data_IF_278159197521
#
_entry.id   IF_278159197521
#
_cell.length_a   1.000
_cell.length_b   1.000
_cell.length_c   1.000
_cell.angle_alpha   90.00
_cell.angle_beta   90.00
_cell.angle_gamma   90.00
#
_symmetry.space_group_name_H-M   'P 1'
#
loop_
_entity.id
_entity.type
_entity.pdbx_description
1 polymer ?
#
# COMPACT_ATOMS: atom_id res chain seq x y z
N UNK A 1 0.96 -4.81 17.61
CA UNK A 1 1.82 -4.13 16.39
C UNK A 1 0.80 -2.86 15.75
N UNK A 2 1.10 -1.75 15.70
CA UNK A 2 1.07 -0.79 15.00
C UNK A 2 1.73 -1.08 13.79
N UNK A 3 0.61 0.15 12.77
CA UNK A 3 0.71 0.21 11.25
C UNK A 3 0.29 1.20 11.14
N UNK A 4 1.60 2.23 10.37
CA UNK A 4 0.91 3.98 9.61
C UNK A 4 1.40 3.75 8.54
N UNK A 5 0.34 3.38 7.29
CA UNK A 5 0.32 3.69 5.67
C UNK A 5 0.29 4.83 5.51
N UNK A 6 1.44 5.35 4.55
CA UNK A 6 0.92 6.79 3.16
C UNK A 6 1.53 6.01 2.30
N UNK A 7 0.82 5.63 1.80
CA UNK A 7 0.72 5.37 0.55
C UNK A 7 0.52 4.22 -0.30
N UNK A 8 1.04 3.58 -1.15
CA UNK A 8 0.34 2.17 -1.82
C UNK A 8 1.65 0.91 -1.80
N UNK A 9 2.25 1.26 -0.41
CA UNK A 9 3.24 -0.39 -0.14
C UNK A 9 1.98 -1.24 0.64
N UNK A 10 2.62 -2.48 0.20
CA UNK A 10 1.84 -3.53 0.89
C UNK A 10 2.65 -4.29 2.02
N UNK A 11 1.83 -4.42 3.18
CA UNK A 11 2.28 -5.02 4.55
C UNK A 11 1.08 -6.39 4.63
N UNK A 12 1.85 -7.71 4.71
CA UNK A 12 1.68 -9.35 5.17
C UNK A 12 1.74 -9.63 6.27
N UNK A 13 1.35 -10.27 6.79
CA UNK A 13 1.82 -11.11 8.09
C UNK A 13 1.82 -12.30 7.88
N UNK A 14 2.69 -13.46 8.08
CA UNK A 14 2.70 -14.83 7.90
C UNK A 14 2.27 -15.26 9.82
N UNK A 15 0.96 -15.93 9.54
CA UNK A 15 0.71 -16.69 10.86
C UNK A 15 0.54 -17.90 10.78
N UNK A 16 0.96 -18.78 11.97
CA UNK A 16 1.28 -20.22 11.67
C UNK A 16 -0.27 -20.63 12.34
N UNK A 17 -0.58 -21.49 11.51
CA UNK A 17 -1.94 -22.56 12.03
C UNK A 17 -1.07 -23.67 12.87
N UNK A 18 -2.35 -24.47 13.64
CA UNK A 18 -2.06 -25.41 14.38
C UNK A 18 -1.51 -26.45 13.62
N UNK A 19 -1.89 -27.08 12.87
CA UNK A 19 -1.28 -27.89 11.93
C UNK A 19 0.07 -27.54 11.34
N UNK A 20 0.78 -26.01 11.44
CA UNK A 20 2.02 -26.05 11.33
C UNK A 20 1.88 -25.21 10.14
N UNK A 21 1.06 -25.17 9.03
CA UNK A 21 0.34 -23.97 7.74
C UNK A 21 0.73 -23.05 8.10
N UNK A 22 1.55 -22.50 7.16
CA UNK A 22 1.63 -20.75 7.55
C UNK A 22 0.18 -20.27 6.33
N UNK A 23 -0.54 -19.04 7.17
CA UNK A 23 -1.34 -18.25 6.54
C UNK A 23 -1.00 -16.49 6.68
N UNK A 24 -1.82 -16.08 5.33
CA UNK A 24 -1.06 -14.70 4.76
C UNK A 24 -2.22 -14.22 5.06
N UNK A 25 -1.80 -12.96 5.87
CA UNK A 25 -2.97 -11.68 6.04
C UNK A 25 -2.50 -10.69 6.09
N UNK A 26 -3.48 -10.08 4.75
CA UNK A 26 -3.04 -8.14 4.32
C UNK A 26 -3.22 -7.64 5.40
N UNK A 27 -2.13 -6.48 5.86
CA UNK A 27 -2.70 -6.05 6.72
C UNK A 27 -2.62 -4.41 6.66
N UNK A 28 -2.58 -3.98 5.28
CA UNK A 28 -2.79 -2.85 4.83
C UNK A 28 -3.89 -2.76 3.55
N UNK A 29 -4.43 -1.81 3.20
CA UNK A 29 -5.21 -1.89 1.81
C UNK A 29 -4.81 -0.60 1.05
N UNK A 30 -4.01 -0.99 -0.08
CA UNK A 30 -3.92 0.33 -1.33
C UNK A 30 -4.72 1.49 -0.88
N UNK A 31 -3.97 2.63 -0.92
CA UNK A 31 -4.40 3.82 -0.91
C UNK A 31 -4.66 4.71 -2.17
N UNK A 32 -5.57 3.94 -3.52
CA UNK A 32 -5.46 4.21 -4.29
C UNK A 32 -6.70 5.05 -4.79
N UNK A 33 -6.54 5.76 -5.76
CA UNK A 33 -7.39 7.22 -5.83
C UNK A 33 -8.29 7.18 -6.27
N UNK A 34 -8.72 5.69 -6.96
CA UNK A 34 -10.80 5.11 -6.81
C UNK A 34 -11.35 4.72 -5.83
N UNK A 35 -11.03 4.44 -4.62
CA UNK A 35 -11.37 3.74 -3.41
C UNK A 35 -12.38 4.97 -3.00
N UNK A 36 -13.61 4.30 -2.70
CA UNK A 36 -14.87 5.41 -2.28
C UNK A 36 -14.32 6.34 -1.61
N UNK A 37 -13.72 6.04 -0.20
CA UNK A 37 -12.74 6.42 0.70
C UNK A 37 -12.23 8.10 0.69
N UNK A 38 -11.72 7.83 -0.79
CA UNK A 38 -11.09 8.82 -1.83
C UNK A 38 -11.83 9.62 -2.18
N UNK A 39 -13.13 9.95 -2.65
CA UNK A 39 -14.38 10.56 -3.28
C UNK A 39 -14.08 12.49 -2.56
N UNK A 40 -12.77 12.76 -1.66
CA UNK A 40 -12.91 13.74 -1.64
C UNK A 40 -11.92 14.55 -2.90
N UNK A 41 -11.27 13.37 -3.05
CA UNK A 41 -10.62 14.03 -4.62
C UNK A 41 -11.15 14.83 -5.87
N UNK A 42 -12.55 14.48 -5.67
CA UNK A 42 -13.52 14.73 -6.49
C UNK A 42 -14.03 16.20 -5.78
N UNK A 43 -14.12 16.16 -4.39
CA UNK A 43 -14.84 17.45 -3.91
C UNK A 43 -13.57 18.52 -4.03
N UNK A 44 -12.57 18.21 -3.98
CA UNK A 44 -11.58 19.59 -4.38
C UNK A 44 -11.12 19.60 -5.53
N UNK A 45 -11.93 19.47 -6.43
CA UNK A 45 -11.57 19.90 -7.96
C UNK A 45 -10.36 19.29 -9.07
N UNK A 46 -10.17 17.86 -7.51
CA UNK A 46 -9.11 16.90 -8.40
C UNK A 46 -9.89 15.54 -9.42
N UNK A 47 -9.19 15.03 -10.44
CA UNK A 47 -9.83 14.27 -11.12
C UNK A 47 -8.71 12.72 -10.95
N UNK A 48 -9.69 11.68 -11.13
CA UNK A 48 -9.12 10.45 -11.27
C UNK A 48 -9.48 9.71 -12.63
N UNK A 49 -8.31 9.40 -13.09
CA UNK A 49 -8.09 8.57 -14.68
C UNK A 49 -7.31 7.98 -14.50
N UNK A 50 -7.22 6.77 -15.76
CA UNK A 50 -6.30 5.91 -15.66
C UNK A 50 -5.64 6.19 -17.18
N UNK A 51 -4.53 5.21 -17.68
CA UNK A 51 -4.23 5.10 -19.45
C UNK A 51 -4.90 4.54 -19.61
N UNK A 52 -5.28 4.38 -21.17
CA UNK A 52 -5.54 3.37 -21.68
C UNK A 52 -4.95 1.93 -21.74
N UNK A 53 -3.51 2.24 -21.88
CA UNK A 53 -3.08 1.24 -21.81
C UNK A 53 -2.58 0.24 -20.62
N UNK A 54 -3.42 0.98 -19.15
CA UNK A 54 -2.66 0.11 -17.90
C UNK A 54 -4.28 1.21 -17.43
N UNK A 55 -5.69 0.57 -17.26
CA UNK A 55 -6.64 0.53 -17.30
C UNK A 55 -6.76 0.22 -15.63
N UNK A 56 -5.68 -0.66 -15.18
CA UNK A 56 -5.43 -1.09 -13.63
C UNK A 56 -4.82 0.09 -12.69
N UNK A 57 -4.59 1.25 -13.39
CA UNK A 57 -3.75 2.28 -12.63
C UNK A 57 -4.07 3.69 -12.52
N UNK A 58 -4.84 4.19 -11.32
CA UNK A 58 -5.86 5.04 -11.28
C UNK A 58 -4.83 6.03 -10.72
N UNK A 59 -4.44 7.67 -11.65
CA UNK A 59 -3.86 8.46 -11.21
C UNK A 59 -4.70 9.72 -10.81
N UNK A 60 -4.29 10.69 -10.03
CA UNK A 60 -5.03 11.89 -9.46
C UNK A 60 -4.23 13.08 -10.60
N UNK A 61 -5.12 13.87 -11.09
CA UNK A 61 -4.63 14.78 -12.26
C UNK A 61 -5.65 16.25 -11.41
N UNK A 62 -4.29 16.88 -11.50
CA UNK A 62 -4.79 18.80 -11.06
C UNK A 62 -5.16 19.27 -12.60
N UNK A 63 -6.45 19.70 -12.85
CA UNK A 63 -6.37 20.36 -14.17
C UNK A 63 -5.21 21.93 -14.42
N UNK A 64 -4.88 22.71 -13.18
CA UNK A 64 -4.21 23.84 -12.58
C UNK A 64 -2.26 23.60 -12.67
N UNK A 65 -2.47 22.49 -12.70
CA UNK A 65 -0.69 22.00 -13.06
C UNK A 65 -0.47 20.95 -14.25
N UNK A 66 0.41 21.72 -14.48
CA UNK A 66 0.91 21.21 -15.80
C UNK A 66 1.27 19.70 -15.86
N UNK A 67 1.76 19.21 -14.76
CA UNK A 67 2.63 18.17 -14.72
C UNK A 67 2.23 17.32 -13.26
N UNK A 68 2.57 15.86 -13.28
CA UNK A 68 2.28 14.70 -12.15
C UNK A 68 0.91 14.38 -12.30
N UNK A 69 0.79 13.51 -12.54
CA UNK A 69 -0.46 12.26 -11.92
C UNK A 69 0.48 11.24 -10.98
N UNK A 70 -0.84 11.29 -9.92
CA UNK A 70 -0.37 9.90 -8.88
C UNK A 70 -0.69 9.71 -8.76
N UNK A 71 -0.30 7.87 -8.67
CA UNK A 71 -1.10 6.50 -8.64
C UNK A 71 -1.74 5.59 -7.00
N UNK A 72 -1.58 7.18 -6.45
CA UNK A 72 -1.97 7.02 -5.23
C UNK A 72 -2.47 8.69 -4.43
N UNK A 73 -3.27 8.22 -3.40
CA UNK A 73 -4.08 9.29 -2.64
C UNK A 73 -3.44 10.11 -1.10
N UNK A 74 -2.13 9.47 -0.48
CA UNK A 74 -1.66 9.35 0.36
C UNK A 74 -0.47 9.78 -0.26
N UNK A 75 0.70 10.23 0.10
CA UNK A 75 1.92 10.22 0.28
C UNK A 75 2.86 11.80 1.24
N UNK A 76 4.36 11.74 0.84
CA UNK A 76 4.51 12.43 1.76
C UNK A 76 5.34 13.43 1.06
N UNK A 77 5.49 14.46 1.23
CA UNK A 77 6.60 15.71 0.39
C UNK A 77 5.93 16.09 -1.06
N UNK A 78 4.98 15.47 -1.60
CA UNK A 78 4.40 15.64 -3.36
C UNK A 78 3.56 17.28 -2.95
N UNK A 79 4.19 18.71 -2.76
CA UNK A 79 3.86 19.59 -2.80
C UNK A 79 3.29 20.20 -3.49
N UNK A 80 3.21 19.69 -5.16
CA UNK A 80 2.77 19.88 -6.52
C UNK A 80 1.43 19.56 -6.20
N UNK A 81 0.69 18.61 -5.35
CA UNK A 81 -0.86 18.58 -5.63
C UNK A 81 -1.67 18.59 -4.13
N UNK A 82 -0.47 19.01 -3.24
CA UNK A 82 -1.33 18.94 -1.86
C UNK A 82 -2.50 20.19 -1.92
N UNK A 83 -2.97 20.63 -2.96
CA UNK A 83 -4.19 21.76 -2.82
C UNK A 83 -5.35 21.36 -3.86
N UNK A 84 -4.75 19.87 -4.30
CA UNK A 84 -5.62 18.50 -4.61
C UNK A 84 -5.77 17.56 -3.87
N UNK A 85 -6.17 17.83 -2.22
CA UNK A 85 -6.73 16.91 -1.78
C UNK A 85 -5.66 15.47 -1.64
N UNK A 86 -4.52 15.93 -1.15
CA UNK A 86 -3.63 15.09 -0.57
C UNK A 86 -3.51 14.83 1.12
N UNK A 87 -3.52 13.79 1.18
CA UNK A 87 -3.31 13.06 2.44
C UNK A 87 -1.40 12.91 2.84
N UNK A 88 -1.18 14.06 3.81
CA UNK A 88 0.07 13.38 4.20
C UNK A 88 0.29 12.56 5.72
N UNK A 89 -1.33 12.25 6.75
CA UNK A 89 -1.68 12.19 7.39
C UNK A 89 -1.85 10.22 6.94
N UNK A 90 -1.13 9.26 8.24
CA UNK A 90 -1.27 7.69 7.64
C UNK A 90 -2.24 7.29 8.25
N UNK A 91 -2.89 6.14 7.56
CA UNK A 91 -3.95 5.34 8.08
C UNK A 91 -3.03 4.38 8.87
N UNK A 92 -3.56 4.48 10.32
CA UNK A 92 -2.95 3.66 11.55
C UNK A 92 -3.65 2.86 11.81
N UNK A 93 -3.13 1.59 11.42
CA UNK A 93 -3.93 0.68 12.00
C UNK A 93 -3.58 -0.23 13.60
N UNK A 94 -4.35 -0.84 14.81
CA UNK A 94 -3.50 -1.27 15.47
C UNK A 94 -4.63 -2.97 15.87
N UNK A 95 -3.39 -4.13 15.82
CA UNK A 95 -3.92 -5.48 16.15
C UNK A 95 -2.66 -5.77 17.32
N UNK A 96 -3.45 -6.92 17.85
CA UNK A 96 -2.46 -7.93 19.12
C UNK A 96 -1.65 -8.88 17.97
N UNK A 97 -0.66 -9.25 18.60
CA UNK A 97 0.23 -9.92 18.17
C UNK A 97 0.22 -11.35 19.00
N UNK A 98 -0.03 -12.33 18.48
CA UNK A 98 0.31 -13.42 19.63
C UNK A 98 1.45 -14.20 18.72
N UNK A 99 1.27 -15.92 19.65
CA UNK A 99 2.69 -16.55 19.42
C UNK A 99 2.67 -17.38 17.62
N UNK A 100 1.45 -17.14 17.37
CA UNK A 100 1.45 -17.45 16.13
C UNK A 100 1.70 -16.45 14.80
N UNK A 101 2.18 -15.21 15.35
CA UNK A 101 2.40 -14.53 13.96
C UNK A 101 4.15 -14.93 14.45
N UNK A 102 4.42 -14.71 12.95
CA UNK A 102 5.50 -15.63 12.68
C UNK A 102 6.63 -14.65 12.23
N UNK A 103 6.29 -14.03 10.91
CA UNK A 103 7.18 -12.56 10.36
C UNK A 103 6.23 -11.35 9.71
N UNK A 104 6.28 -10.46 9.28
CA UNK A 104 5.78 -9.36 8.86
C UNK A 104 6.96 -9.16 7.28
N UNK A 105 6.42 -9.24 6.32
CA UNK A 105 6.82 -8.83 5.40
C UNK A 105 6.16 -6.89 4.76
N UNK A 106 7.12 -6.18 4.58
CA UNK A 106 6.99 -4.94 3.96
C UNK A 106 7.28 -5.06 2.61
N UNK A 107 6.52 -4.23 1.36
CA UNK A 107 7.50 -4.08 0.06
C UNK A 107 6.64 -2.97 -0.68
N UNK A 108 7.60 -2.38 -1.37
CA UNK A 108 7.19 -1.03 -2.26
C UNK A 108 6.55 -1.85 -3.00
N UNK A 109 5.86 -0.70 -4.12
CA UNK A 109 5.16 -1.13 -5.51
C UNK A 109 5.87 -1.61 -5.76
N UNK A 110 5.36 -2.86 -6.72
CA UNK A 110 5.69 -3.15 -7.92
C UNK A 110 5.47 -5.29 -7.77
N UNK A 111 5.94 -5.72 -6.68
CA UNK A 111 6.13 -7.24 -6.07
C UNK A 111 4.51 -7.16 -6.33
N UNK A 112 3.58 -7.12 -5.93
CA UNK A 112 2.36 -7.69 -6.05
C UNK A 112 1.94 -7.63 -7.33
N UNK A 113 2.46 -6.73 -8.31
CA UNK A 113 2.07 -6.28 -9.46
C UNK A 113 2.36 -7.71 -10.34
N UNK A 114 3.25 -8.32 -10.19
CA UNK A 114 3.55 -9.53 -10.67
C UNK A 114 4.00 -11.19 -9.73
N UNK A 115 3.57 -11.12 -8.93
CA UNK A 115 3.79 -11.72 -7.67
C UNK A 115 2.46 -12.42 -6.62
N UNK A 116 1.42 -13.36 -7.19
CA UNK A 116 0.39 -13.61 -5.66
C UNK A 116 1.08 -13.92 -4.30
N UNK A 117 -0.10 -14.14 -3.42
CA UNK A 117 0.57 -13.77 -2.06
C UNK A 117 1.14 -15.46 -1.82
N UNK A 118 0.71 -16.60 -2.51
CA UNK A 118 1.28 -17.88 -2.44
C UNK A 118 2.99 -17.86 -3.18
N UNK A 119 2.90 -17.17 -4.14
CA UNK A 119 4.38 -17.13 -4.97
C UNK A 119 5.31 -16.51 -3.80
N UNK A 120 4.78 -14.90 -3.27
CA UNK A 120 5.54 -14.56 -2.12
C UNK A 120 6.16 -15.62 -1.43
N UNK A 121 5.05 -16.43 -1.11
CA UNK A 121 5.43 -17.42 0.12
C UNK A 121 6.57 -18.61 -0.32
N UNK A 122 6.49 -18.91 -1.24
CA UNK A 122 7.01 -19.82 -1.71
C UNK A 122 8.42 -19.27 -1.40
N UNK A 123 8.70 -17.94 -2.15
CA UNK A 123 10.03 -17.54 -2.74
C UNK A 123 10.93 -17.37 -0.77
N UNK A 124 10.07 -16.74 -0.01
CA UNK A 124 10.03 -16.26 1.29
C UNK A 124 10.26 -17.77 2.54
N UNK A 125 9.76 -18.72 2.09
CA UNK A 125 10.21 -19.78 2.23
C UNK A 125 11.46 -20.80 1.75
N UNK A 126 11.86 -20.24 0.84
CA UNK A 126 12.97 -20.36 -0.06
C UNK A 126 14.29 -20.06 0.51
N UNK A 127 14.07 -18.22 0.91
CA UNK A 127 14.95 -17.18 1.46
C UNK A 127 14.79 -17.41 3.19
N UNK A 128 15.81 -18.05 3.49
CA UNK A 128 16.00 -17.87 4.87
C UNK A 128 16.66 -16.52 5.38
N UNK A 129 15.77 -15.40 4.85
CA UNK A 129 16.53 -14.40 5.59
C UNK A 129 15.14 -13.36 5.42
N UNK A 130 15.06 -12.98 6.83
CA UNK A 130 14.32 -12.22 7.16
C UNK A 130 14.80 -10.50 6.76
N UNK A 131 14.16 -9.98 5.50
CA UNK A 131 14.29 -9.18 4.92
C UNK A 131 12.88 -8.28 6.24
N UNK A 132 13.69 -7.64 7.12
CA UNK A 132 13.43 -6.55 7.95
C UNK A 132 13.73 -5.38 7.03
N UNK A 133 13.68 -4.59 6.70
CA UNK A 133 13.81 -3.21 6.44
C UNK A 133 12.99 -2.05 6.74
N UNK A 134 13.96 -1.34 7.28
CA UNK A 134 13.87 -0.19 8.53
C UNK A 134 12.61 0.54 8.34
N UNK A 135 12.30 0.97 9.90
CA UNK A 135 11.98 1.88 10.20
C UNK A 135 12.53 3.51 9.49
N UNK A 136 12.09 4.50 9.50
CA UNK A 136 12.68 5.92 9.09
C UNK A 136 12.65 6.50 10.30
N UNK A 137 13.03 7.23 11.08
CA UNK A 137 12.96 8.06 12.31
C UNK A 137 12.10 8.73 11.68
#
# INVERSE_FOLDING_TARGET
MVIANVGNSWVILGTASGDGTITVVQLIVHLKPNLPQEERIRWCNGQVYYLVDEPGVHFIWQPSQESSGLAMSHAFDDYCIKDCSFISAPEVTQRRTDNNDQFVILTAVGVWDVLSNDEAMQIMAYIEVCMILMVAM
#
